data_IF_169666135269
#
_entry.id   IF_169666135269
#
_cell.length_a   1.000
_cell.length_b   1.000
_cell.length_c   1.000
_cell.angle_alpha   90.00
_cell.angle_beta   90.00
_cell.angle_gamma   90.00
#
_symmetry.space_group_name_H-M   'P 1'
#
loop_
_entity.id
_entity.type
_entity.pdbx_description
1 polymer ?
#
# COMPACT_ATOMS: atom_id res chain seq x y z
N UNK A 1 -63.60 6.52 -43.22
CA UNK A 1 -62.55 6.12 -43.95
C UNK A 1 -61.25 7.06 -44.07
N UNK A 2 -59.88 6.84 -44.14
CA UNK A 2 -59.08 7.51 -43.85
C UNK A 2 -58.45 9.44 -43.30
N UNK A 3 -57.98 9.13 -42.35
CA UNK A 3 -56.06 8.35 -42.22
C UNK A 3 -55.61 8.71 -40.66
N UNK A 4 -54.35 8.88 -40.63
CA UNK A 4 -53.16 7.50 -40.69
C UNK A 4 -51.98 8.21 -39.90
N UNK A 5 -51.42 7.07 -39.23
CA UNK A 5 -49.94 7.24 -39.24
C UNK A 5 -49.54 7.96 -37.82
N UNK A 6 -49.31 7.83 -36.90
CA UNK A 6 -47.91 7.87 -36.28
C UNK A 6 -47.23 8.82 -35.93
N UNK A 7 -46.85 9.52 -35.06
CA UNK A 7 -45.52 8.63 -34.07
C UNK A 7 -45.26 9.41 -33.26
N UNK A 8 -44.97 8.89 -31.86
CA UNK A 8 -43.74 9.28 -30.47
C UNK A 8 -43.28 10.51 -31.17
N UNK A 9 -43.35 11.77 -30.27
CA UNK A 9 -41.69 12.21 -30.39
C UNK A 9 -42.13 13.13 -29.14
N UNK A 10 -41.51 12.76 -27.89
CA UNK A 10 -40.60 13.38 -27.46
C UNK A 10 -40.47 14.92 -26.86
N UNK A 11 -40.58 15.02 -25.80
CA UNK A 11 -39.37 16.13 -25.46
C UNK A 11 -39.75 16.59 -24.17
N UNK A 12 -38.62 16.74 -23.24
CA UNK A 12 -38.95 17.57 -21.92
C UNK A 12 -39.28 16.42 -20.70
N UNK A 13 -38.14 16.09 -19.83
CA UNK A 13 -37.25 16.97 -19.52
C UNK A 13 -35.76 15.88 -19.09
N UNK A 14 -34.81 16.11 -20.02
CA UNK A 14 -33.41 16.08 -20.21
C UNK A 14 -33.00 16.30 -18.51
N UNK A 15 -32.53 15.72 -17.34
CA UNK A 15 -31.72 15.93 -16.79
C UNK A 15 -30.46 16.10 -17.16
N UNK A 16 -30.24 17.42 -17.24
CA UNK A 16 -28.85 18.03 -17.03
C UNK A 16 -27.98 17.62 -16.35
N UNK A 17 -27.24 15.89 -16.14
CA UNK A 17 -26.59 15.95 -15.22
C UNK A 17 -25.17 17.15 -15.48
N UNK A 18 -25.38 17.58 -14.76
CA UNK A 18 -24.09 18.81 -13.97
C UNK A 18 -22.74 17.86 -13.46
N UNK A 19 -21.94 17.25 -14.18
CA UNK A 19 -20.50 16.88 -13.99
C UNK A 19 -20.36 17.51 -12.64
N UNK A 20 -20.68 16.46 -11.53
CA UNK A 20 -19.85 16.83 -10.55
C UNK A 20 -18.50 16.21 -10.40
N UNK A 21 -17.51 17.09 -10.81
CA UNK A 21 -16.16 16.83 -10.76
C UNK A 21 -16.13 16.51 -9.01
N UNK A 22 -16.04 15.55 -8.84
CA UNK A 22 -15.64 14.45 -7.68
C UNK A 22 -14.38 14.84 -7.69
N UNK A 23 -13.75 15.51 -6.81
CA UNK A 23 -12.11 15.32 -6.36
C UNK A 23 -12.28 13.76 -6.21
N UNK A 24 -11.42 13.12 -6.96
CA UNK A 24 -10.77 12.08 -6.38
C UNK A 24 -10.02 12.44 -5.29
N UNK A 25 -10.36 12.03 -4.35
CA UNK A 25 -9.41 11.76 -3.20
C UNK A 25 -8.45 11.29 -3.40
N UNK A 26 -7.20 11.60 -3.78
CA UNK A 26 -5.93 10.89 -4.11
C UNK A 26 -5.60 10.74 -2.93
N UNK A 27 -6.19 9.19 -2.18
CA UNK A 27 -5.25 8.56 -0.97
C UNK A 27 -4.14 8.10 -1.65
N UNK A 28 -3.18 8.45 -0.99
CA UNK A 28 -2.01 8.12 -0.94
C UNK A 28 -1.55 6.98 -1.03
N UNK A 29 -1.77 6.43 -1.81
CA UNK A 29 -2.01 4.77 -1.70
C UNK A 29 -0.93 4.02 -1.13
N UNK A 30 -1.17 3.86 0.46
CA UNK A 30 0.17 3.21 1.05
C UNK A 30 0.44 1.93 0.46
N UNK A 31 1.91 1.84 -0.17
CA UNK A 31 1.82 -0.05 -0.52
C UNK A 31 2.70 -0.77 0.76
N UNK A 32 2.47 -1.99 0.65
CA UNK A 32 2.44 -3.04 0.90
C UNK A 32 4.11 -3.97 0.65
N UNK A 33 5.06 -3.87 1.44
CA UNK A 33 6.26 -4.60 1.08
C UNK A 33 6.43 -6.15 1.89
N UNK A 34 6.17 -7.50 1.67
CA UNK A 34 5.57 -8.47 2.37
C UNK A 34 7.25 -9.71 2.52
N UNK A 35 7.21 -10.25 3.59
CA UNK A 35 8.44 -10.78 3.40
C UNK A 35 8.47 -12.24 4.44
N UNK A 36 9.31 -12.80 4.60
CA UNK A 36 9.32 -14.06 5.54
C UNK A 36 10.66 -13.87 6.15
N UNK A 37 11.00 -13.81 7.39
CA UNK A 37 12.06 -13.92 9.02
C UNK A 37 12.82 -15.45 8.77
N UNK A 38 13.67 -15.94 8.08
CA UNK A 38 14.38 -17.28 8.88
C UNK A 38 15.57 -16.76 9.39
N UNK A 39 16.11 -17.95 10.60
CA UNK A 39 17.31 -18.11 11.07
C UNK A 39 17.64 -19.85 10.31
N UNK A 40 19.35 -19.60 11.04
CA UNK A 40 20.33 -21.07 10.50
C UNK A 40 19.86 -22.19 11.64
N UNK A 41 20.16 -21.22 12.43
CA UNK A 41 19.96 -22.08 13.76
C UNK A 41 18.84 -23.46 14.09
N UNK A 42 18.80 -24.41 14.22
CA UNK A 42 18.06 -24.88 14.59
C UNK A 42 17.34 -25.09 16.22
N UNK A 43 17.61 -23.78 17.00
CA UNK A 43 16.61 -23.94 17.73
C UNK A 43 15.24 -23.02 18.20
N UNK A 44 14.43 -23.64 18.83
CA UNK A 44 13.15 -22.58 18.95
C UNK A 44 13.36 -21.14 19.36
N UNK A 45 12.31 -20.57 19.45
CA UNK A 45 12.47 -19.34 19.61
C UNK A 45 11.81 -19.46 20.62
N UNK A 46 12.49 -18.15 21.90
CA UNK A 46 11.64 -18.03 23.11
C UNK A 46 10.00 -17.81 22.77
N UNK A 47 9.27 -18.07 23.80
CA UNK A 47 7.82 -17.57 23.79
C UNK A 47 7.40 -16.16 23.63
N UNK A 48 8.42 -15.27 24.60
CA UNK A 48 8.69 -13.68 24.60
C UNK A 48 9.82 -13.31 23.00
N UNK A 49 10.10 -13.83 22.48
CA UNK A 49 10.65 -13.23 21.34
C UNK A 49 10.09 -12.15 20.61
N UNK A 50 10.60 -11.21 20.11
CA UNK A 50 10.04 -9.96 19.43
C UNK A 50 10.50 -10.24 17.99
N UNK A 51 10.17 -9.73 16.80
CA UNK A 51 10.41 -9.43 15.68
C UNK A 51 10.53 -8.15 15.94
N UNK A 52 11.67 -7.50 15.02
CA UNK A 52 11.48 -6.40 14.77
C UNK A 52 11.85 -5.97 13.48
N UNK A 53 11.19 -5.62 12.25
CA UNK A 53 11.45 -5.42 10.96
C UNK A 53 11.80 -4.24 10.43
N UNK A 54 12.55 -3.74 9.75
CA UNK A 54 12.81 -2.22 9.36
C UNK A 54 13.08 -2.23 7.62
N UNK A 55 12.07 -0.92 7.46
CA UNK A 55 12.99 -0.59 6.09
C UNK A 55 13.36 0.64 5.85
N UNK A 56 14.52 1.07 5.51
CA UNK A 56 15.49 2.06 5.69
C UNK A 56 16.00 2.54 4.11
N UNK A 57 16.00 3.54 3.75
CA UNK A 57 17.12 3.96 3.22
C UNK A 57 18.52 4.19 3.62
N UNK A 58 19.83 3.85 2.72
CA UNK A 58 20.63 4.00 2.85
C UNK A 58 21.40 5.18 2.05
N UNK A 59 21.97 6.34 2.57
CA UNK A 59 22.43 7.50 2.24
C UNK A 59 23.91 6.85 1.40
N UNK A 60 24.45 7.40 0.36
CA UNK A 60 25.61 7.16 -0.44
C UNK A 60 26.57 8.23 0.15
N UNK A 61 26.23 8.85 1.22
CA UNK A 61 27.14 9.72 2.30
C UNK A 61 27.18 9.04 3.42
N UNK A 62 27.98 9.69 4.55
CA UNK A 62 27.97 9.53 6.14
C UNK A 62 26.47 10.56 6.68
N UNK A 63 25.37 10.46 5.63
CA UNK A 63 24.39 11.02 6.78
C UNK A 63 23.61 9.97 7.16
N UNK A 64 22.66 9.82 8.25
CA UNK A 64 21.80 9.24 8.96
C UNK A 64 20.92 8.31 7.96
N UNK A 65 20.61 6.93 8.45
CA UNK A 65 19.80 6.43 7.49
C UNK A 65 18.20 6.64 8.10
N UNK A 66 17.19 7.21 7.20
CA UNK A 66 16.15 7.80 7.56
C UNK A 66 15.23 5.99 7.08
N UNK A 67 14.57 5.79 8.02
CA UNK A 67 13.86 4.98 8.31
C UNK A 67 12.31 5.34 7.53
N UNK A 68 12.04 4.32 7.04
CA UNK A 68 10.52 4.84 5.89
C UNK A 68 9.45 3.95 6.53
N UNK A 69 9.61 2.41 7.44
CA UNK A 69 8.75 1.46 7.63
C UNK A 69 9.16 1.04 8.79
N UNK A 70 8.52 0.09 9.26
CA UNK A 70 8.97 -0.65 10.71
C UNK A 70 7.24 -1.50 11.02
N UNK A 71 7.79 -2.80 11.48
CA UNK A 71 7.36 -3.81 12.19
C UNK A 71 8.05 -4.27 13.19
N UNK A 72 6.68 -4.26 14.36
CA UNK A 72 6.82 -4.94 15.72
C UNK A 72 6.44 -5.77 15.58
N UNK A 73 6.41 -7.45 16.06
CA UNK A 73 5.55 -8.00 16.43
C UNK A 73 6.22 -8.82 17.55
N UNK A 74 5.39 -8.56 18.68
CA UNK A 74 5.38 -9.47 19.67
C UNK A 74 4.45 -10.31 20.12
N UNK A 75 4.40 -11.59 20.37
CA UNK A 75 5.44 -12.28 20.16
C UNK A 75 5.88 -13.12 19.10
N UNK A 76 6.65 -13.09 18.32
CA UNK A 76 7.53 -13.15 17.10
C UNK A 76 6.83 -14.55 16.14
N UNK A 77 6.24 -15.25 16.64
CA UNK A 77 6.01 -16.24 16.46
C UNK A 77 6.55 -17.75 15.84
N UNK A 78 6.45 -18.24 15.33
CA UNK A 78 7.45 -19.40 14.45
C UNK A 78 7.76 -19.49 13.08
N UNK A 79 9.27 -19.38 12.85
CA UNK A 79 9.66 -19.51 11.61
C UNK A 79 9.70 -20.56 10.24
N UNK A 80 9.57 -20.42 9.10
CA UNK A 80 9.19 -18.39 8.77
C UNK A 80 8.27 -17.83 9.21
N UNK A 81 8.61 -16.82 9.19
CA UNK A 81 8.22 -15.43 10.29
C UNK A 81 7.57 -14.60 9.13
N UNK A 82 6.23 -14.64 8.96
CA UNK A 82 5.91 -13.62 7.70
C UNK A 82 5.39 -12.21 8.48
N UNK A 83 5.89 -11.00 7.78
CA UNK A 83 6.15 -9.97 7.92
C UNK A 83 5.36 -8.91 6.52
N UNK A 84 4.41 -8.18 7.48
CA UNK A 84 4.13 -6.79 6.43
C UNK A 84 4.06 -5.22 6.61
N UNK A 85 5.27 -4.86 6.16
CA UNK A 85 5.78 -3.47 6.62
C UNK A 85 4.76 -2.52 5.25
N UNK A 86 3.95 -1.24 5.73
CA UNK A 86 3.38 -0.19 5.04
C UNK A 86 4.31 0.68 4.90
N UNK A 87 4.45 1.31 3.59
CA UNK A 87 5.18 2.50 3.32
C UNK A 87 4.29 3.74 2.41
N UNK A 88 5.08 4.95 2.54
CA UNK A 88 4.06 5.75 1.31
C UNK A 88 5.61 5.45 0.75
N UNK A 89 4.54 5.09 -0.93
CA UNK A 89 5.30 4.61 -2.08
C UNK A 89 6.30 6.62 -2.53
N UNK A 90 5.89 7.49 -2.19
CA UNK A 90 6.52 9.04 -2.62
C UNK A 90 7.71 9.24 -2.06
N UNK A 91 8.23 8.21 -0.76
CA UNK A 91 9.28 8.26 0.03
C UNK A 91 10.44 7.73 -1.16
N UNK A 92 9.81 6.88 -2.11
CA UNK A 92 10.73 6.01 -2.42
C UNK A 92 11.40 6.02 -4.09
N UNK A 93 12.62 6.69 -3.87
CA UNK A 93 13.22 7.73 -5.10
C UNK A 93 14.12 6.47 -5.68
N UNK A 94 14.44 6.65 -7.09
CA UNK A 94 14.70 5.96 -7.92
C UNK A 94 15.83 5.72 -7.84
N UNK A 95 16.76 6.85 -7.33
CA UNK A 95 18.28 7.05 -7.32
C UNK A 95 18.61 6.78 -5.97
N UNK A 96 17.99 6.21 -4.89
CA UNK A 96 18.48 5.98 -3.85
C UNK A 96 18.47 4.31 -3.72
N UNK A 97 18.99 3.78 -2.86
CA UNK A 97 19.39 2.31 -2.01
C UNK A 97 18.28 2.47 -0.77
N UNK A 98 17.47 0.79 -0.91
CA UNK A 98 16.72 0.70 0.58
C UNK A 98 17.39 -0.91 0.90
N UNK A 99 16.96 -0.70 2.13
CA UNK A 99 17.67 -2.09 2.76
C UNK A 99 16.76 -2.87 3.91
N UNK A 100 16.17 -4.28 3.94
CA UNK A 100 15.76 -4.53 4.89
C UNK A 100 16.39 -5.09 6.09
N UNK A 101 16.37 -4.95 7.31
CA UNK A 101 17.09 -5.45 8.95
C UNK A 101 15.61 -5.92 9.46
N UNK A 102 16.05 -7.21 10.25
CA UNK A 102 15.38 -7.57 11.01
C UNK A 102 15.94 -8.55 12.18
#
# INVERSE_FOLDING_TARGET
MLGRIAEFFIFGVMPLVVGILVPELSVAAEKTLKGEVTYRERIALPPNAVLFVQLANVPQADAPAAVIGERKMAPAGQVPIKFEISFDPQVIRPDMTYVLQA
#
